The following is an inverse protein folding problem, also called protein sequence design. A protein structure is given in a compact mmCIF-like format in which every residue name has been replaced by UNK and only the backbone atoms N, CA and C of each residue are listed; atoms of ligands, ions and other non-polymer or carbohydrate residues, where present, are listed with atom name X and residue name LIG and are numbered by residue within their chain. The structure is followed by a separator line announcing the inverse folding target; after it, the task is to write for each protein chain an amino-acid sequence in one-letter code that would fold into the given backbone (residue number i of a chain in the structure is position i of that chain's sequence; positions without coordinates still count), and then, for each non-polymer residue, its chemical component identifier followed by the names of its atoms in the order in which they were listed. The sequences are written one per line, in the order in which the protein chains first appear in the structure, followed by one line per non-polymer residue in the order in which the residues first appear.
data_IF_465066421492
#
_entry.id   IF_465066421492
#
_cell.length_a   1.000
_cell.length_b   1.000
_cell.length_c   1.000
_cell.angle_alpha   90.00
_cell.angle_beta   90.00
_cell.angle_gamma   90.00
#
_symmetry.space_group_name_H-M   'P 1'
#
loop_
_entity.id
_entity.type
_entity.pdbx_description
1 polymer ?
#
# COMPACT_ATOMS: atom_id res chain seq x y z
N UNK A 1 9.34 4.35 31.67
CA UNK A 1 9.46 4.39 30.15
C UNK A 1 11.08 4.53 29.69
N UNK A 2 11.23 3.40 28.66
CA UNK A 2 12.58 3.53 28.33
C UNK A 2 13.08 4.47 27.46
N UNK A 3 14.08 4.81 27.65
CA UNK A 3 14.70 5.77 27.18
C UNK A 3 15.94 5.63 26.84
N UNK A 4 16.28 5.09 25.09
CA UNK A 4 17.30 5.00 24.92
C UNK A 4 18.36 6.28 25.22
N UNK A 5 19.79 5.81 25.08
CA UNK A 5 21.06 7.11 25.71
C UNK A 5 21.64 7.10 24.75
N UNK A 6 21.39 6.30 23.14
CA UNK A 6 22.26 6.32 22.03
C UNK A 6 20.81 5.17 21.13
N UNK A 7 20.97 5.63 19.70
CA UNK A 7 20.12 4.85 18.78
C UNK A 7 20.82 3.50 18.97
N UNK A 8 20.34 2.65 19.65
CA UNK A 8 20.15 1.44 20.23
C UNK A 8 19.64 0.00 19.11
N UNK A 9 20.28 -0.01 18.45
CA UNK A 9 19.98 -0.66 17.39
C UNK A 9 18.82 -2.15 17.76
N UNK A 10 17.44 -2.83 17.61
CA UNK A 10 16.57 -4.00 17.42
C UNK A 10 17.53 -4.71 16.70
N UNK A 11 18.13 -5.71 17.47
CA UNK A 11 18.79 -6.79 16.46
C UNK A 11 18.04 -7.24 15.51
N UNK A 12 18.71 -8.13 14.70
CA UNK A 12 17.71 -8.42 13.22
C UNK A 12 17.68 -7.63 11.85
N UNK A 13 17.85 -6.83 12.13
CA UNK A 13 17.94 -6.00 11.00
C UNK A 13 18.74 -6.69 9.53
N UNK A 14 19.52 -6.26 9.65
CA UNK A 14 20.43 -6.95 8.55
C UNK A 14 20.05 -8.30 8.20
N UNK A 15 19.28 -9.09 8.72
CA UNK A 15 18.77 -10.28 8.26
C UNK A 15 17.61 -10.57 7.66
N UNK A 16 16.82 -9.47 7.44
CA UNK A 16 15.45 -9.17 7.19
C UNK A 16 15.69 -8.57 5.68
N UNK A 17 15.15 -9.16 4.53
CA UNK A 17 14.55 -8.66 3.12
C UNK A 17 14.54 -7.17 2.93
N UNK A 18 14.95 -6.74 1.83
CA UNK A 18 13.70 -5.38 1.59
C UNK A 18 13.13 -5.43 0.82
N UNK A 19 11.97 -4.99 0.30
CA UNK A 19 10.62 -4.82 0.29
C UNK A 19 9.69 -5.78 1.06
N UNK A 20 9.94 -6.02 1.95
CA UNK A 20 8.94 -6.99 3.31
C UNK A 20 8.60 -5.94 4.23
N UNK A 21 7.36 -7.02 4.77
CA UNK A 21 6.85 -6.69 6.15
C UNK A 21 7.70 -7.26 7.24
N UNK A 22 8.36 -6.72 8.08
CA UNK A 22 9.04 -6.56 9.60
C UNK A 22 8.17 -6.74 10.50
N UNK A 23 8.63 -7.88 11.48
CA UNK A 23 7.63 -7.77 13.05
C UNK A 23 8.66 -7.34 13.69
N UNK A 24 8.25 -6.40 15.34
CA UNK A 24 8.87 -6.67 16.72
C UNK A 24 8.72 -7.39 17.51
N UNK A 25 9.30 -8.17 17.80
CA UNK A 25 9.68 -9.78 18.36
C UNK A 25 10.23 -9.59 19.62
N UNK A 26 9.28 -9.26 20.69
CA UNK A 26 10.03 -9.52 21.95
C UNK A 26 10.25 -10.84 22.67
N UNK A 27 11.66 -11.14 22.86
CA UNK A 27 12.56 -12.14 23.38
C UNK A 27 12.52 -12.06 24.95
N UNK A 28 12.42 -12.98 25.62
CA UNK A 28 12.16 -13.42 27.15
C UNK A 28 13.72 -13.93 27.29
N UNK A 29 14.21 -13.10 28.13
CA UNK A 29 15.67 -14.26 28.80
C UNK A 29 15.53 -15.70 30.00
N UNK A 30 14.94 -17.09 28.82
CA UNK A 30 14.97 -17.77 29.84
C UNK A 30 13.32 -18.55 30.19
N UNK A 31 13.10 -19.38 30.99
CA UNK A 31 11.81 -19.88 31.42
C UNK A 31 10.88 -18.86 32.32
N UNK A 32 11.70 -18.11 33.22
CA UNK A 32 11.05 -17.55 34.03
C UNK A 32 11.66 -15.78 33.83
N UNK A 33 11.63 -14.86 32.85
CA UNK A 33 12.04 -14.17 32.38
C UNK A 33 11.88 -12.63 33.12
N UNK A 34 13.11 -12.28 34.00
CA UNK A 34 13.44 -11.00 35.07
C UNK A 34 14.04 -9.98 33.66
N UNK A 35 14.36 -10.55 32.06
CA UNK A 35 14.69 -9.82 31.43
C UNK A 35 14.32 -10.10 29.87
N UNK A 36 13.71 -8.43 29.11
CA UNK A 36 13.20 -8.72 27.81
C UNK A 36 14.13 -7.94 26.70
N UNK A 37 14.45 -9.09 25.61
CA UNK A 37 15.11 -8.23 24.34
C UNK A 37 14.27 -7.83 23.21
N UNK A 38 14.35 -7.20 22.07
CA UNK A 38 13.68 -6.94 21.08
C UNK A 38 13.90 -7.83 19.98
N UNK A 39 13.72 -8.08 19.19
CA UNK A 39 14.49 -8.31 17.67
C UNK A 39 13.72 -8.03 16.68
N UNK A 40 13.88 -8.09 15.50
CA UNK A 40 13.22 -7.77 14.13
C UNK A 40 13.22 -9.16 13.63
N UNK A 41 12.18 -9.35 12.55
CA UNK A 41 12.30 -10.79 12.07
C UNK A 41 11.08 -10.48 10.91
N UNK A 42 11.14 -11.35 10.28
CA UNK A 42 10.49 -11.54 8.68
C UNK A 42 9.37 -12.97 8.71
N UNK A 43 9.80 -13.15 10.07
CA UNK A 43 8.35 -14.15 10.35
C UNK A 43 6.86 -13.66 11.05
N UNK A 44 6.26 -13.73 10.39
CA UNK A 44 4.56 -13.12 10.69
C UNK A 44 4.13 -14.08 12.39
N UNK A 45 3.51 -13.25 13.38
CA UNK A 45 2.76 -14.00 14.62
C UNK A 45 1.88 -14.17 14.34
N UNK A 46 1.00 -15.25 14.95
CA UNK A 46 -0.04 -15.80 15.21
C UNK A 46 -0.71 -15.79 16.54
N UNK A 47 -2.27 -15.11 16.13
CA UNK A 47 -2.89 -14.54 17.32
C UNK A 47 -2.97 -16.02 18.66
N UNK A 48 -2.49 -16.10 19.44
CA UNK A 48 -3.16 -16.53 20.65
C UNK A 48 -4.26 -16.42 21.75
N UNK A 49 -5.05 -16.90 21.67
CA UNK A 49 -6.03 -17.17 23.00
C UNK A 49 -5.79 -17.07 24.35
N UNK A 50 -5.00 -18.18 24.19
CA UNK A 50 -4.89 -18.77 25.63
C UNK A 50 -3.85 -17.84 26.44
N UNK A 51 -2.85 -16.76 25.58
CA UNK A 51 -2.50 -15.33 25.80
C UNK A 51 -2.90 -14.34 25.88
N UNK A 52 -3.77 -14.36 25.29
CA UNK A 52 -4.53 -12.90 24.74
C UNK A 52 -3.82 -12.16 23.28
N UNK A 53 -2.80 -12.11 22.71
CA UNK A 53 -1.75 -11.78 22.16
C UNK A 53 -1.14 -12.14 20.88
N UNK A 54 -0.32 -11.67 20.13
CA UNK A 54 0.73 -12.24 19.15
C UNK A 54 1.76 -12.47 19.47
N UNK A 55 1.82 -14.00 19.14
CA UNK A 55 3.44 -15.00 19.10
C UNK A 55 3.51 -15.56 18.14
N UNK A 56 5.44 -16.30 18.40
CA UNK A 56 5.94 -16.59 17.22
C UNK A 56 5.44 -18.49 17.07
N UNK A 57 5.13 -19.04 16.74
CA UNK A 57 5.15 -20.33 16.21
C UNK A 57 6.48 -21.53 16.66
N UNK A 58 6.19 -22.45 16.81
CA UNK A 58 7.45 -23.37 16.70
C UNK A 58 8.64 -22.76 17.76
N UNK A 59 9.91 -22.56 17.69
CA UNK A 59 11.00 -22.70 18.30
C UNK A 59 10.38 -20.87 19.22
N UNK A 60 9.56 -19.92 18.67
CA UNK A 60 9.44 -18.75 18.76
C UNK A 60 7.83 -18.54 19.75
N UNK A 61 7.69 -19.69 20.39
CA UNK A 61 5.97 -19.84 20.70
C UNK A 61 5.53 -19.03 21.80
N UNK A 62 6.72 -18.56 23.04
CA UNK A 62 6.78 -17.61 24.04
C UNK A 62 7.58 -16.31 23.36
N UNK A 63 7.51 -15.96 22.61
CA UNK A 63 8.26 -14.57 21.85
C UNK A 63 6.72 -13.78 21.76
N UNK A 64 6.52 -12.42 22.38
CA UNK A 64 5.81 -11.71 21.94
C UNK A 64 6.10 -10.67 20.91
N UNK A 65 4.86 -10.43 20.01
CA UNK A 65 5.01 -9.60 18.84
C UNK A 65 4.04 -8.20 19.15
N UNK A 66 4.51 -7.17 19.20
CA UNK A 66 3.88 -5.63 19.65
C UNK A 66 3.94 -4.28 18.68
N UNK A 67 4.42 -5.18 17.39
CA UNK A 67 4.27 -4.44 16.44
C UNK A 67 4.55 -5.12 14.72
N UNK A 68 4.85 -3.75 14.05
CA UNK A 68 5.68 -4.10 13.01
C UNK A 68 6.07 -2.47 11.90
N UNK A 69 6.17 -3.30 10.95
CA UNK A 69 6.91 -2.01 10.05
C UNK A 69 7.57 -2.83 8.71
N UNK A 70 7.25 -1.82 7.59
CA UNK A 70 7.91 -2.35 5.99
C UNK A 70 9.75 -1.57 6.00
N UNK A 71 10.33 -2.67 5.56
CA UNK A 71 11.58 -2.27 5.14
C UNK A 71 11.58 -2.13 3.44
N UNK A 72 12.43 -0.85 3.48
CA UNK A 72 11.79 -0.74 1.76
C UNK A 72 13.24 -0.85 1.48
N UNK A 73 13.14 -0.72 -0.07
CA UNK A 73 14.77 -0.97 -0.68
C UNK A 73 15.73 0.11 -0.43
N UNK A 74 15.20 1.07 0.18
CA UNK A 74 16.55 2.03 0.46
C UNK A 74 17.10 1.63 2.38
N UNK A 75 16.23 0.32 2.87
CA UNK A 75 16.29 -0.29 4.22
C UNK A 75 15.79 0.94 5.12
N UNK A 76 15.03 1.73 4.89
CA UNK A 76 14.26 2.63 5.78
C UNK A 76 13.29 1.58 6.38
N UNK A 77 12.77 2.34 7.44
CA UNK A 77 11.84 2.36 8.75
C UNK A 77 10.47 2.43 8.13
N UNK A 78 9.93 2.45 7.24
CA UNK A 78 8.32 3.33 6.71
C UNK A 78 7.28 2.19 7.35
N UNK A 79 6.05 2.84 6.96
CA UNK A 79 4.71 2.01 7.65
C UNK A 79 4.86 1.71 9.07
N UNK A 80 5.00 2.05 9.96
CA UNK A 80 4.78 1.29 11.21
C UNK A 80 3.48 0.80 12.09
N UNK A 81 3.03 0.21 12.51
CA UNK A 81 2.24 -0.51 13.24
C UNK A 81 1.95 -1.18 14.21
N UNK A 82 0.77 -1.27 15.55
CA UNK A 82 1.04 -1.79 16.52
C UNK A 82 0.13 -2.95 16.44
N UNK A 83 0.27 -3.85 17.62
CA UNK A 83 -0.66 -4.75 17.87
C UNK A 83 -1.53 -4.58 18.85
N UNK A 84 -2.68 -4.33 19.20
CA UNK A 84 -3.17 -4.09 20.05
C UNK A 84 -4.69 -4.77 20.48
N UNK A 85 -5.26 -5.95 20.06
CA UNK A 85 -5.99 -6.72 20.05
C UNK A 85 -6.24 -7.42 18.75
N UNK A 86 -6.71 -8.61 19.67
CA UNK A 86 -7.29 -10.03 18.65
C UNK A 86 -8.20 -9.18 17.21
N UNK A 87 -7.17 -9.31 16.19
CA UNK A 87 -8.34 -8.50 15.36
C UNK A 87 -9.13 -10.05 15.02
N UNK A 88 -10.60 -9.58 15.44
CA UNK A 88 -11.74 -10.80 14.55
C UNK A 88 -11.62 -10.47 12.89
N UNK A 89 -10.93 -11.99 12.59
CA UNK A 89 -11.33 -12.21 10.87
C UNK A 89 -10.17 -12.36 10.17
N UNK A 90 -8.87 -12.62 10.83
CA UNK A 90 -7.46 -12.64 10.00
C UNK A 90 -7.09 -10.85 9.79
N UNK A 91 -5.65 -10.99 9.39
CA UNK A 91 -5.59 -10.19 9.16
C UNK A 91 -5.93 -9.28 7.46
N UNK A 92 -7.05 -8.52 8.03
CA UNK A 92 -7.24 -7.79 6.68
C UNK A 92 -6.97 -6.15 7.30
N UNK A 93 -5.77 -6.28 6.24
CA UNK A 93 -5.30 -4.88 6.41
C UNK A 93 -6.12 -3.97 5.81
N UNK A 94 -6.76 -3.01 6.30
CA UNK A 94 -7.74 -1.84 5.99
C UNK A 94 -7.60 -2.02 4.58
N UNK A 95 -8.20 -1.43 3.48
CA UNK A 95 -8.28 -1.20 1.89
C UNK A 95 -8.63 0.43 2.39
N UNK A 96 -7.38 1.24 1.89
CA UNK A 96 -7.72 2.34 2.00
C UNK A 96 -7.96 2.86 0.50
N UNK A 97 -8.12 4.15 0.57
CA UNK A 97 -8.16 4.70 -0.37
C UNK A 97 -7.69 5.87 -0.75
N UNK A 98 -6.77 6.04 -2.34
CA UNK A 98 -6.23 7.18 -2.71
C UNK A 98 -6.89 7.68 -3.87
N UNK A 99 -7.35 9.13 -3.90
CA UNK A 99 -8.35 9.78 -4.89
C UNK A 99 -6.43 10.67 -5.95
N UNK A 100 -6.42 10.42 -6.74
CA UNK A 100 -5.18 11.84 -7.79
C UNK A 100 -6.04 12.01 -8.74
N UNK A 101 -6.23 13.73 -8.92
CA UNK A 101 -6.58 14.39 -9.99
C UNK A 101 -6.17 13.79 -11.06
N UNK A 102 -7.09 13.93 -12.63
CA UNK A 102 -6.11 13.70 -13.59
C UNK A 102 -5.80 15.12 -14.09
N UNK A 103 -6.24 16.42 -13.79
CA UNK A 103 -5.92 17.35 -14.29
C UNK A 103 -6.38 17.54 -15.89
N UNK A 104 -5.67 18.25 -16.25
CA UNK A 104 -5.67 19.03 -17.66
C UNK A 104 -5.87 17.59 -19.00
N UNK A 105 -6.04 16.76 -18.95
CA UNK A 105 -5.46 15.87 -19.56
C UNK A 105 -6.85 15.23 -20.86
N UNK A 106 -5.54 16.22 -22.49
CA UNK A 106 -6.42 16.62 -23.45
C UNK A 106 -6.71 14.45 -24.44
N UNK A 107 -8.24 13.85 -24.10
CA UNK A 107 -7.89 12.40 -24.87
C UNK A 107 -7.82 12.80 -25.71
N UNK A 108 -8.08 13.60 -26.98
CA UNK A 108 -7.79 13.60 -28.63
C UNK A 108 -6.97 14.01 -28.15
N UNK A 109 -6.00 14.19 -27.68
CA UNK A 109 -4.18 14.56 -28.56
C UNK A 109 -3.12 12.75 -28.03
N UNK A 110 -3.32 12.31 -26.62
CA UNK A 110 -2.03 11.25 -25.81
C UNK A 110 -2.99 10.66 -24.68
N UNK A 111 -2.05 9.74 -24.50
CA UNK A 111 -1.94 9.20 -23.03
C UNK A 111 -1.29 9.91 -22.43
N UNK A 112 -1.60 9.55 -20.68
CA UNK A 112 -1.30 10.53 -19.77
C UNK A 112 -0.45 9.35 -18.66
N UNK A 113 0.45 10.11 -17.83
CA UNK A 113 1.09 9.31 -16.55
C UNK A 113 0.84 9.71 -15.16
N UNK A 114 0.72 9.03 -14.31
CA UNK A 114 0.61 9.99 -12.84
C UNK A 114 0.84 9.05 -12.07
N UNK A 115 1.86 9.68 -11.30
CA UNK A 115 2.37 9.36 -10.12
C UNK A 115 1.51 8.84 -8.40
N UNK A 116 1.83 7.67 -8.26
CA UNK A 116 0.99 7.20 -7.48
C UNK A 116 1.53 7.30 -5.95
N UNK A 117 2.87 7.76 -6.18
CA UNK A 117 3.76 7.31 -4.58
C UNK A 117 3.12 6.35 -3.68
N UNK A 118 3.36 5.60 -3.85
CA UNK A 118 3.63 4.28 -3.07
C UNK A 118 4.42 3.32 -2.92
N UNK A 119 5.09 3.57 -2.20
CA UNK A 119 6.43 2.67 -1.88
C UNK A 119 6.25 1.53 -2.31
N UNK A 120 5.14 0.83 -1.75
CA UNK A 120 4.70 -0.85 -2.34
C UNK A 120 3.84 -0.84 -3.25
N UNK A 121 4.11 -0.53 -4.57
CA UNK A 121 2.25 -0.54 -5.34
C UNK A 121 2.06 -2.01 -5.41
N UNK A 122 2.87 -3.42 -5.17
CA UNK A 122 2.19 -4.41 -4.93
C UNK A 122 1.22 -4.89 -3.80
N UNK A 123 0.80 -3.53 -3.23
CA UNK A 123 -0.17 -3.52 -2.37
C UNK A 123 -1.76 -2.91 -2.85
N UNK A 124 -1.28 -1.93 -3.97
CA UNK A 124 -2.62 -1.87 -4.55
C UNK A 124 -3.63 -3.35 -5.09
N UNK A 125 -4.62 -2.89 -4.54
CA UNK A 125 -5.87 -4.10 -5.05
C UNK A 125 -6.57 -4.14 -6.05
N UNK A 126 -7.19 -2.33 -6.47
CA UNK A 126 -7.86 -2.24 -7.37
C UNK A 126 -7.16 -0.57 -8.04
N UNK A 127 -7.69 -0.20 -9.32
CA UNK A 127 -7.42 1.06 -9.63
C UNK A 127 -8.99 1.21 -10.89
N UNK A 128 -9.35 2.39 -10.41
CA UNK A 128 -10.76 2.81 -11.48
C UNK A 128 -10.40 4.23 -11.70
N UNK A 129 -10.60 4.43 -13.25
CA UNK A 129 -10.24 5.62 -13.39
C UNK A 129 -11.23 6.05 -14.05
N UNK A 130 -11.45 7.65 -13.54
CA UNK A 130 -13.54 8.41 -14.00
C UNK A 130 -13.17 9.25 -14.81
N UNK A 131 -13.55 9.35 -16.01
CA UNK A 131 -13.39 10.12 -17.05
C UNK A 131 -14.47 10.97 -17.04
N UNK A 132 -14.61 12.75 -17.03
CA UNK A 132 -15.45 13.39 -16.75
C UNK A 132 -15.55 14.08 -18.37
N UNK A 133 -16.50 14.62 -18.81
CA UNK A 133 -17.08 14.96 -20.08
C UNK A 133 -16.45 17.01 -20.50
N UNK A 134 -16.58 17.63 -20.98
CA UNK A 134 -16.31 18.99 -20.76
C UNK A 134 -17.08 19.66 -20.42
N UNK A 135 -18.73 19.39 -20.58
CA UNK A 135 -19.80 19.94 -20.09
C UNK A 135 -20.46 19.70 -18.71
N UNK A 136 -19.36 18.28 -18.13
CA UNK A 136 -19.94 17.96 -16.76
C UNK A 136 -21.41 16.92 -17.16
N UNK A 137 -21.86 17.01 -18.29
CA UNK A 137 -22.74 16.26 -18.36
C UNK A 137 -23.01 14.92 -17.93
N UNK A 138 -21.59 14.16 -18.08
CA UNK A 138 -20.87 12.76 -18.20
C UNK A 138 -20.16 12.29 -17.46
N UNK A 139 -20.04 11.89 -16.71
CA UNK A 139 -18.99 10.60 -16.27
C UNK A 139 -19.10 9.29 -16.88
N UNK A 140 -17.86 8.69 -16.82
CA UNK A 140 -17.95 7.62 -17.68
C UNK A 140 -16.13 6.60 -17.19
N UNK A 141 -16.68 5.62 -16.94
CA UNK A 141 -14.86 4.81 -16.49
C UNK A 141 -14.04 4.53 -17.73
N UNK A 142 -12.76 5.22 -17.64
CA UNK A 142 -11.89 4.24 -18.48
C UNK A 142 -12.19 3.02 -18.60
N UNK A 143 -12.13 2.34 -19.47
CA UNK A 143 -12.44 0.86 -20.03
C UNK A 143 -10.75 0.28 -20.05
N UNK A 144 -10.78 -1.13 -19.55
CA UNK A 144 -9.69 -1.87 -19.99
C UNK A 144 -9.85 -2.41 -21.44
N UNK A 145 -9.45 -1.71 -22.63
CA UNK A 145 -9.83 -2.64 -23.90
C UNK A 145 -8.15 -2.75 -24.40
N UNK A 146 -7.85 -3.99 -24.71
CA UNK A 146 -6.87 -4.63 -25.28
C UNK A 146 -6.97 -4.80 -26.82
N UNK A 147 -6.85 -4.19 -27.71
CA UNK A 147 -6.23 -4.56 -28.84
C UNK A 147 -5.29 -4.62 -29.64
N UNK A 148 -5.22 -6.01 -30.27
CA UNK A 148 -3.47 -6.61 -30.52
C UNK A 148 -2.80 -6.00 -32.43
N UNK A 149 -3.97 -4.86 -32.16
CA UNK A 149 -3.66 -4.16 -33.60
C UNK A 149 -3.67 -2.58 -33.26
N UNK A 150 -4.13 -1.81 -32.20
CA UNK A 150 -4.52 -0.32 -32.13
C UNK A 150 -3.87 -0.42 -30.59
N UNK A 151 -2.91 0.64 -30.52
CA UNK A 151 -2.99 1.26 -28.84
C UNK A 151 -4.94 1.06 -27.92
N UNK A 152 -4.66 0.57 -27.33
CA UNK A 152 -6.49 0.51 -26.85
C UNK A 152 -6.63 1.66 -25.49
N UNK A 153 -7.69 1.82 -25.34
CA UNK A 153 -8.07 2.73 -24.11
C UNK A 153 -8.27 1.89 -23.35
N UNK A 154 -7.47 2.60 -22.14
CA UNK A 154 -6.94 1.26 -20.85
C UNK A 154 -6.36 1.84 -19.81
N UNK A 155 -5.89 1.70 -18.64
CA UNK A 155 -4.89 1.81 -17.90
C UNK A 155 -4.21 0.44 -17.39
N UNK A 156 -2.39 0.70 -16.90
CA UNK A 156 -1.63 0.13 -16.65
C UNK A 156 -1.04 0.53 -15.17
N UNK A 157 -0.55 -0.08 -14.22
CA UNK A 157 0.30 0.48 -13.04
C UNK A 157 1.55 -0.15 -12.83
N UNK A 158 2.56 0.34 -12.85
CA UNK A 158 4.03 -0.04 -12.76
C UNK A 158 4.33 0.19 -11.32
N UNK A 159 6.02 0.61 -10.88
CA UNK A 159 6.58 0.55 -9.36
C UNK A 159 5.87 1.81 -9.02
N UNK A 160 6.20 2.97 -10.44
CA UNK A 160 5.85 4.48 -9.42
C UNK A 160 4.65 4.96 -10.26
N UNK A 161 4.15 4.73 -10.99
CA UNK A 161 3.08 5.42 -12.38
C UNK A 161 1.69 4.47 -12.39
N UNK A 162 0.99 5.44 -12.85
CA UNK A 162 -0.33 4.91 -13.87
C UNK A 162 -0.67 5.32 -14.85
N UNK A 163 0.01 5.06 -15.76
CA UNK A 163 -0.10 5.30 -17.39
C UNK A 163 -1.87 4.72 -17.66
N UNK A 164 -2.43 5.66 -18.30
CA UNK A 164 -3.69 6.02 -19.10
C UNK A 164 -3.31 6.16 -20.55
N UNK A 165 -3.98 4.80 -21.49
CA UNK A 165 -3.94 4.87 -22.62
C UNK A 165 -5.06 5.12 -23.45
N UNK A 166 -4.72 6.10 -24.63
CA UNK A 166 -5.68 6.77 -25.88
C UNK A 166 -5.91 5.51 -26.90
N UNK A 167 -6.74 5.37 -27.73
CA UNK A 167 -6.91 4.83 -28.99
C UNK A 167 -7.36 5.88 -29.18
N UNK A 168 -6.16 6.06 -30.70
CA UNK A 168 -7.33 6.78 -31.71
C UNK A 168 -8.45 6.26 -32.28
N UNK A 169 -10.07 7.22 -32.65
CA UNK A 169 -11.20 6.72 -32.75
C UNK A 169 -11.94 6.00 -31.66
N UNK A 170 -10.95 5.85 -30.77
CA UNK A 170 -11.60 5.38 -29.43
C UNK A 170 -13.25 5.69 -28.85
N UNK A 171 -13.71 5.56 -28.15
CA UNK A 171 -14.98 6.54 -27.44
C UNK A 171 -14.63 7.82 -26.60
N UNK A 172 -13.50 7.80 -26.22
CA UNK A 172 -12.94 9.32 -25.56
C UNK A 172 -12.32 9.95 -26.84
N UNK A 173 -12.10 9.76 -28.04
CA UNK A 173 -11.45 10.64 -29.25
C UNK A 173 -12.30 11.11 -29.90
N UNK A 174 -12.77 12.34 -29.59
CA UNK A 174 -13.62 13.41 -29.69
C UNK A 174 -13.64 14.58 -28.95
N UNK A 175 -14.39 15.50 -29.49
CA UNK A 175 -14.46 17.10 -29.25
C UNK A 175 -15.13 17.47 -27.72
N UNK A 176 -16.02 16.13 -27.09
CA UNK A 176 -16.31 16.49 -25.49
C UNK A 176 -15.08 15.99 -24.62
N UNK A 177 -13.71 15.28 -24.98
CA UNK A 177 -13.55 15.42 -23.67
C UNK A 177 -12.19 15.52 -24.54
N UNK A 178 -11.95 17.03 -25.08
CA UNK A 178 -10.33 17.64 -24.96
C UNK A 178 -10.44 18.94 -24.81
N UNK A 179 -11.31 19.15 -23.92
CA UNK A 179 -11.21 20.61 -23.18
C UNK A 179 -9.05 20.78 -22.35
N UNK A 180 -8.64 21.85 -22.62
CA UNK A 180 -7.01 21.65 -21.44
C UNK A 180 -7.38 22.98 -20.36
N UNK A 181 -8.25 23.22 -19.59
CA UNK A 181 -8.95 23.96 -19.36
C UNK A 181 -9.48 24.38 -17.38
N UNK A 182 -9.78 22.40 -17.12
CA UNK A 182 -9.80 22.02 -15.92
C UNK A 182 -10.11 20.55 -15.79
N UNK A 183 -9.94 20.12 -14.73
CA UNK A 183 -9.46 18.65 -13.93
C UNK A 183 -10.98 17.44 -14.75
N UNK A 184 -10.46 16.29 -15.62
CA UNK A 184 -11.24 15.83 -16.38
C UNK A 184 -11.39 14.55 -15.88
N UNK A 185 -10.97 14.19 -14.47
CA UNK A 185 -11.71 13.35 -13.43
C UNK A 185 -10.64 13.21 -12.58
N UNK A 186 -10.81 11.53 -12.26
CA UNK A 186 -9.65 11.19 -10.88
C UNK A 186 -9.64 9.56 -10.90
N UNK A 187 -8.86 9.27 -10.49
CA UNK A 187 -7.74 7.93 -10.26
C UNK A 187 -8.35 7.71 -9.27
N UNK A 188 -9.29 6.65 -8.43
CA UNK A 188 -9.31 6.08 -7.38
C UNK A 188 -8.46 4.62 -6.89
N UNK A 189 -7.39 4.82 -6.02
CA UNK A 189 -6.41 3.50 -6.18
C UNK A 189 -6.95 3.07 -4.94
N UNK A 190 -7.18 1.83 -4.71
CA UNK A 190 -7.44 0.87 -3.75
C UNK A 190 -6.08 0.01 -2.87
N UNK A 191 -5.75 0.39 -1.98
CA UNK A 191 -4.50 -0.42 -1.41
C UNK A 191 -4.84 -0.79 -0.21
N UNK A 192 -3.92 -2.06 0.30
CA UNK A 192 -3.79 -2.12 1.81
C UNK A 192 -2.90 -1.22 2.28
N UNK A 193 -3.64 -0.94 3.29
CA UNK A 193 -2.77 -0.14 4.40
C UNK A 193 -3.10 -0.21 5.69
N UNK A 194 -2.38 0.49 6.63
CA UNK A 194 -2.28 0.59 8.27
C UNK A 194 -2.98 2.35 8.41
N UNK A 195 -4.31 1.50 9.10
CA UNK A 195 -4.86 3.12 9.68
C UNK A 195 -4.07 2.94 11.06
N UNK A 196 -3.23 4.03 11.62
CA UNK A 196 -2.78 4.06 12.64
C UNK A 196 -4.56 5.05 13.46
N UNK A 197 -4.99 4.14 14.23
CA UNK A 197 -6.40 5.33 14.87
C UNK A 197 -5.55 6.27 15.47
N UNK A 198 -5.89 7.28 15.24
CA UNK A 198 -5.65 8.74 16.42
C UNK A 198 -6.82 8.56 17.36
N UNK A 199 -5.95 8.11 18.02
CA UNK A 199 -6.67 8.27 19.70
C UNK A 199 -7.43 10.01 19.58
#
# INVERSE_FOLDING_TARGET
LFSFGIEEAITGWAGVAIDTDVWIKIVPAGATPDTVTAEFTDTAPTWSDAKQGYYGTVASANHRYVGGLYKDAGSDYIEKWLYTKQMRNGRTRPLLEKIVETGDWNMDAAGETYTHNMTNWKKIRSITVMVRRDDDARYAMLPLVSNAATSGEGMYVDDTIITLLRSGAGFFDNADYNATTYNRGWIIIRFEGYVVASN
#
